data_IF_973920473519
#
_entry.id   IF_973920473519
#
_cell.length_a   1.000
_cell.length_b   1.000
_cell.length_c   1.000
_cell.angle_alpha   90.00
_cell.angle_beta   90.00
_cell.angle_gamma   90.00
#
_symmetry.space_group_name_H-M   'P 1'
#
loop_
_entity.id
_entity.type
_entity.pdbx_description
1 polymer ?
#
# COMPACT_ATOMS: atom_id res chain seq x y z
N UNK A 1 -47.71 -29.34 34.75
CA UNK A 1 -46.58 -30.60 33.75
C UNK A 1 -45.81 -29.54 33.36
N UNK A 2 -44.19 -30.10 33.94
CA UNK A 2 -43.13 -29.37 33.32
C UNK A 2 -42.97 -29.73 32.16
N UNK A 3 -42.56 -29.65 30.91
CA UNK A 3 -42.16 -29.99 29.46
C UNK A 3 -40.95 -31.36 29.59
N UNK A 4 -41.24 -32.33 28.59
CA UNK A 4 -40.29 -32.64 29.10
C UNK A 4 -38.93 -32.70 28.53
N UNK A 5 -38.33 -33.62 28.84
CA UNK A 5 -36.13 -32.88 28.52
C UNK A 5 -35.84 -33.31 27.37
N UNK A 6 -36.34 -33.66 26.55
CA UNK A 6 -36.33 -33.56 25.05
C UNK A 6 -36.58 -32.53 24.66
N UNK A 7 -37.80 -31.58 24.47
CA UNK A 7 -38.31 -31.20 23.35
C UNK A 7 -37.07 -29.77 24.39
N UNK A 8 -36.87 -29.48 25.00
CA UNK A 8 -35.71 -28.32 25.83
C UNK A 8 -34.18 -28.39 25.33
N UNK A 9 -34.02 -29.76 25.16
CA UNK A 9 -32.33 -30.04 24.33
C UNK A 9 -32.17 -29.58 22.67
N UNK A 10 -33.56 -30.04 22.37
CA UNK A 10 -33.96 -29.34 20.37
C UNK A 10 -34.52 -27.93 20.51
N UNK A 11 -34.40 -26.99 21.18
CA UNK A 11 -35.18 -25.82 21.27
C UNK A 11 -33.70 -24.91 21.40
N UNK A 12 -32.42 -25.34 22.08
CA UNK A 12 -31.58 -24.52 22.31
C UNK A 12 -30.51 -25.00 21.63
N UNK A 13 -30.39 -26.35 20.96
CA UNK A 13 -29.58 -26.44 19.79
C UNK A 13 -29.98 -25.75 18.44
N UNK A 14 -31.01 -25.31 18.29
CA UNK A 14 -31.74 -24.75 16.86
C UNK A 14 -31.43 -23.06 17.13
N UNK A 15 -31.47 -22.78 18.35
CA UNK A 15 -31.86 -21.10 18.67
C UNK A 15 -29.75 -21.13 18.68
N UNK A 16 -28.86 -21.96 19.15
CA UNK A 16 -27.71 -22.14 19.17
C UNK A 16 -26.87 -21.88 17.28
N UNK A 17 -27.56 -22.79 16.47
CA UNK A 17 -27.42 -22.42 15.50
C UNK A 17 -27.51 -21.63 14.49
N UNK A 18 -28.88 -20.53 14.71
CA UNK A 18 -29.13 -19.40 14.13
C UNK A 18 -28.57 -18.25 14.61
N UNK A 19 -27.70 -18.41 15.63
CA UNK A 19 -27.00 -17.05 16.18
C UNK A 19 -25.92 -16.90 15.58
N UNK A 20 -24.86 -18.46 15.05
CA UNK A 20 -23.84 -18.25 14.62
C UNK A 20 -23.58 -18.00 12.86
N UNK A 21 -25.04 -18.39 12.39
CA UNK A 21 -25.28 -17.26 10.75
C UNK A 21 -25.16 -16.10 10.43
N UNK A 22 -24.82 -15.16 11.40
CA UNK A 22 -25.00 -13.95 11.30
C UNK A 22 -23.29 -13.09 11.50
N UNK A 23 -22.68 -13.57 11.49
CA UNK A 23 -21.12 -12.76 11.61
C UNK A 23 -20.50 -13.32 10.88
N UNK A 24 -20.92 -12.88 8.96
CA UNK A 24 -20.45 -12.67 7.68
C UNK A 24 -19.59 -11.34 8.10
N UNK A 25 -18.73 -11.46 8.91
CA UNK A 25 -18.04 -9.83 8.55
C UNK A 25 -17.83 -9.15 7.31
N UNK A 26 -18.28 -7.66 7.25
CA UNK A 26 -18.07 -7.46 6.17
C UNK A 26 -16.66 -6.71 5.41
N UNK A 27 -16.27 -7.67 4.33
CA UNK A 27 -14.82 -6.89 4.77
C UNK A 27 -14.60 -5.57 4.11
N UNK A 28 -14.08 -4.75 5.48
CA UNK A 28 -13.99 -3.43 5.14
C UNK A 28 -12.31 -3.42 3.99
N UNK A 29 -12.12 -2.73 3.68
CA UNK A 29 -11.35 -2.40 2.96
C UNK A 29 -9.99 -1.12 3.69
N UNK A 30 -8.79 -1.87 3.95
CA UNK A 30 -7.90 -1.29 4.86
C UNK A 30 -7.10 -0.79 3.71
N UNK A 31 -6.44 0.39 4.29
CA UNK A 31 -5.40 1.41 3.84
C UNK A 31 -4.02 0.71 3.82
N UNK A 32 -3.23 1.16 2.78
CA UNK A 32 -1.99 0.36 2.78
C UNK A 32 -1.21 2.22 2.74
N UNK A 33 -0.17 2.47 3.96
CA UNK A 33 0.58 3.14 4.18
C UNK A 33 1.55 3.70 3.35
N UNK A 34 0.76 4.72 2.05
CA UNK A 34 2.01 4.94 1.01
C UNK A 34 1.97 6.40 1.05
N UNK A 35 3.26 6.76 0.62
CA UNK A 35 3.92 8.25 0.49
C UNK A 35 4.30 8.65 -0.98
N UNK A 36 3.64 9.96 -0.62
CA UNK A 36 4.32 10.63 -2.29
C UNK A 36 5.59 10.81 -2.03
N UNK A 37 6.44 11.35 -2.93
CA UNK A 37 7.52 11.68 -3.19
C UNK A 37 7.96 13.02 -3.04
N UNK A 38 8.87 13.27 -2.05
CA UNK A 38 9.52 14.36 -1.39
C UNK A 38 8.48 14.93 -0.24
N UNK A 39 8.23 13.96 0.62
CA UNK A 39 7.29 14.89 1.84
C UNK A 39 8.02 13.71 3.18
N UNK A 40 7.51 14.74 3.73
CA UNK A 40 7.53 13.92 5.30
C UNK A 40 6.55 12.91 5.93
N UNK A 41 6.96 12.45 7.04
CA UNK A 41 6.30 11.12 7.51
C UNK A 41 4.86 11.82 8.07
N UNK A 42 3.83 12.64 7.61
CA UNK A 42 3.22 12.84 7.34
C UNK A 42 2.02 12.49 5.95
N UNK A 43 2.80 12.71 5.13
CA UNK A 43 2.61 12.83 3.72
C UNK A 43 2.81 14.09 3.35
N UNK A 44 3.40 15.33 3.93
CA UNK A 44 3.20 16.59 3.43
C UNK A 44 4.37 17.16 2.81
N UNK A 45 4.70 17.81 1.59
CA UNK A 45 5.47 18.31 1.13
C UNK A 45 6.67 18.82 1.66
N UNK A 46 7.79 18.54 1.56
CA UNK A 46 8.80 19.60 2.11
C UNK A 46 8.97 20.89 1.79
N UNK A 47 9.26 21.77 2.23
CA UNK A 47 9.60 23.29 2.60
C UNK A 47 10.81 23.19 1.48
N UNK A 48 11.93 22.94 2.65
CA UNK A 48 13.49 22.88 1.90
C UNK A 48 13.79 21.96 0.62
N UNK A 49 14.76 22.00 0.11
CA UNK A 49 15.30 21.56 -0.79
C UNK A 49 16.56 21.01 -0.27
N UNK A 50 17.02 19.84 -1.06
CA UNK A 50 18.02 18.90 -0.83
C UNK A 50 17.34 17.68 0.71
N UNK A 51 16.81 17.87 0.80
CA UNK A 51 15.80 17.00 2.14
C UNK A 51 15.93 15.29 1.21
N UNK A 52 17.10 14.38 1.99
CA UNK A 52 16.61 13.37 1.57
C UNK A 52 14.99 12.83 1.67
N UNK A 53 14.80 11.90 0.38
CA UNK A 53 13.39 11.42 0.64
C UNK A 53 13.42 9.76 1.67
N UNK A 54 12.69 9.93 2.61
CA UNK A 54 12.67 9.03 3.73
C UNK A 54 11.90 8.11 2.91
N UNK A 55 10.63 8.16 1.95
CA UNK A 55 10.18 7.29 1.39
C UNK A 55 10.25 6.21 0.11
N UNK A 56 11.15 6.48 -0.38
CA UNK A 56 11.72 6.68 -1.47
C UNK A 56 13.73 6.09 -1.46
N UNK A 57 13.95 5.48 -2.30
CA UNK A 57 15.62 5.10 -2.41
C UNK A 57 15.82 4.99 -3.38
N UNK A 58 16.99 4.09 -3.66
CA UNK A 58 17.74 3.97 -5.41
C UNK A 58 18.11 2.36 -5.05
N UNK A 59 17.73 1.51 -5.75
CA UNK A 59 18.05 0.15 -6.02
C UNK A 59 18.98 0.30 -7.03
N UNK A 60 19.13 0.80 -8.43
CA UNK A 60 19.85 1.57 -8.82
C UNK A 60 20.56 2.84 -9.39
N UNK A 61 21.44 3.41 -9.00
CA UNK A 61 21.74 5.15 -9.69
C UNK A 61 23.20 5.02 -10.16
N UNK A 62 23.04 5.63 -11.00
CA UNK A 62 24.82 6.31 -11.53
C UNK A 62 25.49 7.14 -10.52
N UNK A 63 24.88 8.02 -10.01
CA UNK A 63 25.17 8.44 -8.55
C UNK A 63 25.42 7.84 -7.25
N UNK A 64 26.46 8.32 -5.83
CA UNK A 64 25.84 7.84 -5.23
C UNK A 64 25.09 8.68 -3.96
N UNK A 65 24.89 8.23 -3.13
CA UNK A 65 23.60 8.68 -1.99
C UNK A 65 21.87 8.38 -2.49
N UNK A 66 21.46 8.66 -1.36
CA UNK A 66 19.81 8.74 -1.93
C UNK A 66 19.60 9.82 -2.77
N UNK A 67 17.96 9.54 -3.14
CA UNK A 67 17.21 10.46 -3.92
C UNK A 67 16.89 11.31 -2.68
N UNK A 68 16.89 13.04 -3.48
CA UNK A 68 16.86 14.14 -2.50
C UNK A 68 15.67 15.08 -3.47
N UNK A 69 15.34 15.88 -2.25
CA UNK A 69 13.90 17.02 -3.08
C UNK A 69 14.91 18.00 -3.61
N UNK A 70 14.59 18.26 -5.13
CA UNK A 70 14.33 19.01 -6.19
C UNK A 70 14.16 20.18 -5.36
N UNK A 71 14.91 21.42 -5.63
CA UNK A 71 15.10 22.64 -5.48
C UNK A 71 13.57 23.25 -6.40
N UNK A 72 12.37 23.96 -5.62
CA UNK A 72 11.52 24.51 -7.00
C UNK A 72 12.18 26.10 -7.13
N UNK A 73 12.99 26.37 -6.71
CA UNK A 73 12.58 28.05 -6.85
C UNK A 73 13.53 28.10 -8.62
N UNK A 74 14.06 26.97 -8.95
CA UNK A 74 15.36 26.66 -10.01
C UNK A 74 14.19 25.84 -11.36
N UNK A 75 14.85 25.90 -12.39
CA UNK A 75 14.76 25.62 -13.54
C UNK A 75 14.97 24.21 -13.12
N UNK A 76 14.61 23.13 -13.65
CA UNK A 76 13.76 23.16 -14.94
C UNK A 76 11.89 23.04 -13.73
N UNK A 77 11.99 23.42 -12.68
CA UNK A 77 10.72 23.78 -12.30
C UNK A 77 9.93 24.82 -12.16
N UNK A 78 10.95 25.91 -11.76
CA UNK A 78 10.33 26.97 -11.58
C UNK A 78 10.67 28.12 -13.05
N UNK A 79 9.92 28.30 -13.88
CA UNK A 79 10.19 28.87 -15.08
C UNK A 79 10.97 27.71 -16.49
N UNK A 80 10.18 26.61 -16.00
CA UNK A 80 11.19 25.08 -17.05
C UNK A 80 10.06 24.19 -17.50
N UNK A 81 9.77 23.59 -18.04
CA UNK A 81 8.58 22.57 -18.00
C UNK A 81 8.34 21.42 -17.55
N UNK A 82 9.37 21.31 -16.30
CA UNK A 82 8.55 20.48 -15.12
C UNK A 82 7.06 20.05 -14.50
N UNK A 83 6.73 19.50 -14.56
CA UNK A 83 5.19 19.47 -13.38
C UNK A 83 5.31 20.00 -12.35
N UNK A 84 4.68 21.51 -12.13
CA UNK A 84 4.95 21.89 -10.62
C UNK A 84 5.01 20.93 -9.33
N UNK A 85 5.49 20.95 -8.47
CA UNK A 85 5.05 20.83 -6.96
C UNK A 85 3.99 20.98 -6.90
N UNK A 86 3.57 20.71 -5.36
CA UNK A 86 2.14 20.72 -4.80
C UNK A 86 2.73 20.46 -3.33
N UNK A 87 1.51 20.48 -2.18
CA UNK A 87 1.75 20.29 -1.04
C UNK A 87 1.90 18.98 -0.69
N UNK A 88 1.37 17.90 -1.43
CA UNK A 88 1.41 16.76 -1.12
C UNK A 88 2.46 15.98 -1.94
N UNK A 89 3.21 16.80 -2.76
CA UNK A 89 4.33 15.74 -3.40
C UNK A 89 5.61 16.76 -4.06
N UNK A 90 6.40 16.29 -4.25
CA UNK A 90 8.04 16.85 -4.73
C UNK A 90 8.68 15.98 -5.85
N UNK A 91 9.18 16.57 -6.80
CA UNK A 91 10.11 16.04 -7.40
C UNK A 91 11.56 15.81 -6.59
N UNK A 92 11.79 14.62 -7.33
CA UNK A 92 13.19 13.76 -6.17
C UNK A 92 13.95 13.83 -7.00
N UNK A 93 16.06 13.89 -7.08
CA UNK A 93 16.38 13.64 -7.74
C UNK A 93 17.71 13.04 -6.54
N UNK A 94 18.55 13.22 -7.90
CA UNK A 94 20.21 12.79 -7.53
C UNK A 94 20.97 13.67 -7.08
N UNK A 95 20.33 15.52 -7.24
CA UNK A 95 20.70 16.57 -6.43
C UNK A 95 19.58 17.53 -6.81
N UNK A 96 19.91 18.51 -5.80
CA UNK A 96 18.51 19.21 -5.57
C UNK A 96 18.85 20.05 -6.69
N UNK A 97 19.39 20.75 -7.63
CA UNK A 97 19.56 21.17 -8.77
C UNK A 97 19.56 20.40 -9.82
N UNK A 98 18.79 19.57 -9.76
CA UNK A 98 17.77 18.74 -10.84
C UNK A 98 18.60 17.50 -11.71
N UNK A 99 20.53 18.40 -11.76
CA UNK A 99 21.11 17.88 -12.70
C UNK A 99 21.72 16.02 -12.44
N UNK A 100 21.42 15.00 -13.15
CA UNK A 100 22.25 14.04 -12.92
C UNK A 100 22.69 13.35 -14.42
N UNK A 101 24.07 12.76 -13.88
CA UNK A 101 24.46 12.01 -15.15
C UNK A 101 23.56 11.01 -15.73
N UNK A 102 23.83 10.96 -17.27
CA UNK A 102 22.98 10.01 -17.96
C UNK A 102 23.29 8.71 -17.47
N UNK A 103 22.30 7.62 -17.54
CA UNK A 103 22.28 6.52 -16.94
C UNK A 103 20.78 6.24 -16.52
N UNK A 104 20.77 4.89 -15.92
CA UNK A 104 19.27 3.75 -15.69
C UNK A 104 19.30 4.65 -13.86
N UNK A 105 18.18 4.99 -13.40
CA UNK A 105 17.81 5.32 -12.28
C UNK A 105 16.33 4.59 -11.71
N UNK A 106 16.56 3.79 -10.68
CA UNK A 106 15.40 2.78 -10.35
C UNK A 106 15.26 3.45 -8.77
N UNK A 107 14.04 4.23 -8.97
CA UNK A 107 13.79 4.56 -7.25
C UNK A 107 12.77 3.33 -6.93
N UNK A 108 13.02 3.48 -5.53
CA UNK A 108 11.98 2.04 -5.11
C UNK A 108 11.22 2.87 -3.70
N UNK A 109 10.18 2.28 -3.37
CA UNK A 109 9.27 2.61 -2.41
C UNK A 109 8.91 1.22 -1.82
N UNK A 110 8.46 0.51 0.01
CA UNK A 110 7.96 -0.08 -0.11
C UNK A 110 7.16 -0.56 1.46
N UNK A 111 5.54 -1.19 1.03
CA UNK A 111 4.78 -1.32 2.25
C UNK A 111 4.72 -3.01 2.37
N UNK A 112 4.14 -3.02 3.15
CA UNK A 112 3.89 -4.55 4.29
C UNK A 112 2.25 -4.80 4.51
N UNK A 113 2.25 -5.85 3.55
CA UNK A 113 1.10 -6.73 3.40
C UNK A 113 0.47 -7.75 4.84
N UNK A 114 -0.33 -8.18 6.00
CA UNK A 114 -0.13 -8.77 6.54
C UNK A 114 -0.39 -9.94 6.75
N UNK A 115 -0.30 -11.46 6.96
CA UNK A 115 -0.75 -12.53 6.64
C UNK A 115 -2.43 -12.76 6.32
N UNK A 116 -2.85 -11.37 7.20
CA UNK A 116 -4.57 -11.81 6.81
C UNK A 116 -4.80 -11.24 5.54
N UNK A 117 -3.94 -10.77 4.74
CA UNK A 117 -4.60 -9.65 3.32
C UNK A 117 -4.81 -10.71 2.25
N UNK A 118 -6.20 -10.27 1.47
CA UNK A 118 -6.50 -10.77 0.73
C UNK A 118 -5.69 -10.14 -0.93
N UNK A 119 -4.90 -10.98 -1.12
CA UNK A 119 -4.09 -10.27 -2.00
C UNK A 119 -4.86 -10.01 -3.78
N UNK A 120 -6.20 -10.68 -4.01
CA UNK A 120 -6.62 -10.44 -5.11
C UNK A 120 -7.64 -9.41 -5.07
N UNK A 121 -7.94 -9.00 -4.07
CA UNK A 121 -8.09 -7.12 -3.45
C UNK A 121 -7.00 -6.27 -3.16
N UNK A 122 -5.59 -6.06 -3.64
CA UNK A 122 -4.94 -5.52 -3.41
C UNK A 122 -4.57 -3.99 -4.40
N UNK A 123 -4.79 -2.98 -4.14
CA UNK A 123 -4.89 -2.25 -5.77
C UNK A 123 -3.79 -1.44 -5.14
N UNK A 124 -2.85 -0.62 -5.99
CA UNK A 124 -1.97 0.47 -5.35
C UNK A 124 -2.20 1.18 -6.64
N UNK A 125 -2.45 2.47 -6.98
CA UNK A 125 -2.82 3.69 -7.44
C UNK A 125 -2.27 4.73 -7.49
N UNK A 126 -1.41 5.81 -8.46
CA UNK A 126 -1.15 7.11 -8.29
C UNK A 126 -0.85 7.54 -9.36
N UNK A 127 -0.13 8.45 -9.35
CA UNK A 127 0.02 9.54 -10.63
C UNK A 127 2.25 9.23 -10.50
N UNK A 128 2.72 9.50 -11.78
CA UNK A 128 4.13 9.44 -11.54
C UNK A 128 4.35 10.22 -12.55
N UNK A 129 5.53 11.27 -13.04
CA UNK A 129 6.35 11.87 -14.07
C UNK A 129 7.83 11.31 -13.51
N UNK A 130 8.62 12.09 -14.78
CA UNK A 130 9.77 11.62 -14.73
C UNK A 130 10.57 11.88 -15.87
N UNK A 131 12.14 12.30 -15.31
CA UNK A 131 13.28 12.82 -16.56
C UNK A 131 14.14 12.22 -16.83
N UNK A 132 14.12 11.54 -17.70
CA UNK A 132 13.87 11.52 -18.74
C UNK A 132 12.45 10.75 -19.44
N UNK A 133 12.39 9.36 -19.99
CA UNK A 133 11.18 8.84 -19.96
C UNK A 133 11.47 7.76 -18.87
N UNK A 134 10.07 7.41 -18.01
CA UNK A 134 9.87 6.14 -17.05
C UNK A 134 9.64 5.29 -18.09
N UNK A 135 10.43 4.29 -17.71
CA UNK A 135 10.78 3.20 -19.16
C UNK A 135 9.55 1.47 -18.67
N UNK A 136 9.19 2.10 -17.16
CA UNK A 136 8.49 1.32 -16.45
C UNK A 136 8.12 1.16 -14.97
N UNK A 137 7.11 0.39 -14.15
CA UNK A 137 6.61 0.58 -13.07
C UNK A 137 6.82 -1.57 -12.76
N UNK A 138 7.74 -1.49 -11.69
CA UNK A 138 7.47 -3.27 -11.25
C UNK A 138 7.02 -3.50 -9.75
N UNK A 139 6.79 -4.14 -9.84
CA UNK A 139 6.01 -4.77 -7.91
C UNK A 139 6.94 -6.31 -7.73
N UNK A 140 8.09 -6.25 -6.87
CA UNK A 140 8.65 -7.33 -6.98
C UNK A 140 9.05 -7.90 -7.90
N UNK A 141 9.78 -7.20 -8.74
CA UNK A 141 10.52 -7.76 -9.89
C UNK A 141 9.63 -7.91 -10.56
N UNK A 142 8.18 -7.47 -11.18
CA UNK A 142 6.89 -7.67 -12.02
C UNK A 142 6.59 -6.50 -12.41
N UNK A 143 7.06 -6.45 -13.81
CA UNK A 143 6.45 -5.51 -14.80
C UNK A 143 5.04 -5.41 -14.80
N UNK A 144 4.45 -4.08 -14.74
CA UNK A 144 3.18 -3.77 -15.06
C UNK A 144 3.44 -3.35 -16.63
N UNK A 145 4.55 -3.10 -17.19
CA UNK A 145 4.44 -2.36 -18.30
C UNK A 145 3.86 -0.93 -18.56
N UNK A 146 3.90 -0.30 -17.57
CA UNK A 146 3.20 1.06 -17.56
C UNK A 146 4.49 2.26 -17.84
N UNK A 147 3.93 2.94 -18.44
CA UNK A 147 5.01 3.90 -19.11
C UNK A 147 4.84 5.99 -18.59
N UNK A 148 6.11 6.55 -18.50
CA UNK A 148 5.91 7.69 -18.55
C UNK A 148 6.58 8.49 -19.75
N UNK A 149 5.74 9.25 -20.60
CA UNK A 149 6.46 10.19 -21.53
C UNK A 149 7.36 11.36 -21.22
N UNK A 150 7.34 11.50 -19.73
CA UNK A 150 8.41 12.51 -19.18
C UNK A 150 7.41 13.45 -17.96
N UNK A 151 8.30 14.75 -18.47
CA UNK A 151 8.36 16.06 -17.05
C UNK A 151 7.13 16.40 -17.13
N UNK A 152 6.71 16.87 -18.34
CA UNK A 152 5.83 17.94 -18.17
C UNK A 152 4.28 17.77 -18.33
N UNK A 153 3.45 16.17 -17.71
CA UNK A 153 2.27 16.03 -17.07
C UNK A 153 2.48 14.68 -15.75
N UNK A 154 2.23 14.70 -14.61
CA UNK A 154 2.04 13.71 -14.13
C UNK A 154 0.98 12.60 -14.82
N UNK A 155 1.30 11.07 -15.22
CA UNK A 155 0.14 10.20 -16.05
C UNK A 155 -0.11 9.38 -14.73
N UNK A 156 -1.39 9.06 -15.10
CA UNK A 156 -1.94 7.58 -13.82
C UNK A 156 -1.09 6.27 -14.21
N UNK A 157 -0.95 5.50 -12.84
CA UNK A 157 -0.40 4.22 -12.86
C UNK A 157 -1.56 3.40 -11.90
N UNK A 158 -1.42 2.15 -12.62
CA UNK A 158 -2.42 1.19 -11.44
C UNK A 158 -1.80 -0.12 -11.57
N UNK A 159 -1.52 -0.70 -10.31
CA UNK A 159 -0.79 -1.97 -9.89
C UNK A 159 -1.92 -2.92 -8.93
N UNK A 160 -2.54 -4.50 -9.94
CA UNK A 160 -3.68 -4.86 -9.50
C UNK A 160 -3.12 -6.52 -9.33
N UNK A 161 -1.67 -6.92 -9.25
CA UNK A 161 -1.15 -8.08 -9.32
C UNK A 161 0.08 -8.07 -9.01
N UNK A 162 0.70 -8.67 -8.58
CA UNK A 162 1.66 -9.23 -8.17
C UNK A 162 2.53 -9.31 -6.96
N UNK A 163 1.45 -8.97 -6.21
CA UNK A 163 1.66 -8.56 -4.67
C UNK A 163 2.00 -10.09 -3.91
N UNK A 164 2.58 -9.67 -2.75
CA UNK A 164 2.64 -10.80 -1.75
C UNK A 164 2.58 -10.63 -0.31
N UNK A 165 2.18 -11.54 0.08
CA UNK A 165 2.55 -11.40 2.01
C UNK A 165 3.83 -10.68 2.45
N UNK A 166 3.94 -10.01 3.59
CA UNK A 166 4.97 -9.48 4.01
C UNK A 166 5.41 -8.46 3.14
N UNK A 167 7.25 -7.76 2.57
CA UNK A 167 7.40 -6.88 1.69
C UNK A 167 6.63 -6.84 0.76
N UNK A 168 6.63 -5.66 0.36
CA UNK A 168 6.13 -5.88 -1.17
C UNK A 168 7.15 -4.15 -1.80
N UNK A 169 7.33 -4.01 -2.74
CA UNK A 169 8.76 -3.40 -3.13
C UNK A 169 7.64 -3.00 -4.68
N UNK A 170 7.69 -1.33 -4.82
CA UNK A 170 7.56 -1.07 -5.92
C UNK A 170 8.75 -0.13 -6.35
N UNK A 171 9.17 0.21 -7.87
CA UNK A 171 10.24 0.15 -8.36
C UNK A 171 9.83 1.07 -9.54
N UNK A 172 9.84 2.58 -9.56
CA UNK A 172 10.02 2.85 -11.01
C UNK A 172 10.73 3.14 -11.77
N UNK A 173 11.32 2.76 -12.84
CA UNK A 173 12.29 2.61 -13.83
C UNK A 173 12.48 3.78 -14.68
N UNK A 174 13.62 4.75 -14.28
CA UNK A 174 13.56 6.05 -15.10
C UNK A 174 14.95 5.93 -16.12
N UNK A 175 15.16 6.35 -17.46
CA UNK A 175 15.94 6.44 -18.16
C UNK A 175 16.24 7.86 -18.39
N UNK A 176 17.95 8.50 -17.83
CA UNK A 176 18.28 9.98 -17.99
C UNK A 176 19.00 10.23 -19.05
N UNK A 177 18.65 10.84 -19.95
CA UNK A 177 19.77 10.87 -21.22
C UNK A 177 21.10 11.95 -20.77
N UNK A 178 20.68 12.43 -19.23
CA UNK A 178 22.12 13.38 -18.84
C UNK A 178 21.32 14.95 -18.57
N UNK A 179 21.85 15.28 -17.52
CA UNK A 179 21.17 16.65 -17.44
C UNK A 179 19.92 16.62 -16.72
N UNK A 180 19.07 17.19 -16.54
CA UNK A 180 18.33 17.32 -15.62
C UNK A 180 17.62 15.50 -15.26
N UNK A 181 17.20 15.28 -14.14
CA UNK A 181 16.52 13.95 -14.14
C UNK A 181 15.78 13.86 -12.30
N UNK A 182 14.93 13.06 -12.69
CA UNK A 182 14.11 12.98 -11.52
C UNK A 182 12.75 12.02 -12.03
N UNK A 183 12.16 11.53 -10.50
CA UNK A 183 10.84 11.12 -9.82
C UNK A 183 10.31 11.82 -8.99
N UNK A 184 8.46 12.06 -10.01
CA UNK A 184 8.05 12.49 -8.71
C UNK A 184 6.33 11.59 -8.86
N UNK A 185 6.33 11.39 -7.89
CA UNK A 185 4.72 10.43 -7.53
C UNK A 185 4.01 10.98 -6.64
N UNK A 186 3.07 11.00 -7.20
CA UNK A 186 1.38 12.05 -6.21
C UNK A 186 0.36 10.93 -6.15
N UNK A 187 -0.58 11.60 -5.33
CA UNK A 187 -2.00 10.77 -4.96
C UNK A 187 -1.76 9.69 -5.06
N UNK A 188 -0.40 9.07 -4.51
CA UNK A 188 -0.15 7.50 -4.16
C UNK A 188 -1.18 6.85 -3.17
N UNK A 189 -1.82 5.65 -3.66
CA UNK A 189 -2.94 5.00 -2.80
C UNK A 189 -2.81 3.16 -3.08
N UNK A 190 -3.59 3.15 -2.20
CA UNK A 190 -3.80 1.58 -1.81
C UNK A 190 -4.58 0.77 -0.92
N UNK A 191 -4.87 -0.11 -1.09
CA UNK A 191 -5.76 -0.52 -0.51
C UNK A 191 -5.72 -2.26 -0.51
N UNK A 192 -6.84 -3.18 0.64
CA UNK A 192 -6.56 -4.32 0.45
C UNK A 192 -7.92 -4.72 1.27
N UNK A 193 -8.54 -6.29 1.22
CA UNK A 193 -9.44 -6.87 2.00
C UNK A 193 -8.56 -7.71 3.15
N UNK A 194 -9.45 -7.74 4.44
CA UNK A 194 -8.93 -8.90 4.92
C UNK A 194 -9.61 -9.88 4.37
N UNK A 195 -9.14 -10.92 4.77
CA UNK A 195 -9.31 -12.71 4.70
C UNK A 195 -10.48 -12.66 5.99
N UNK A 196 -11.58 -12.67 5.72
CA UNK A 196 -12.65 -13.32 7.10
C UNK A 196 -12.14 -14.28 7.73
N UNK A 197 -11.82 -14.18 8.84
CA UNK A 197 -11.46 -15.70 9.86
C UNK A 197 -12.48 -16.39 9.78
N UNK A 198 -12.66 -18.02 9.15
CA UNK A 198 -13.22 -18.71 9.53
C UNK A 198 -14.54 -18.77 10.44
N UNK A 199 -15.48 -18.72 10.57
CA UNK A 199 -16.19 -19.29 11.48
C UNK A 199 -16.29 -20.24 12.81
N UNK A 200 -15.88 -21.35 11.75
CA UNK A 200 -15.48 -22.17 12.66
C UNK A 200 -14.99 -21.90 14.29
N UNK A 201 -14.00 -20.72 13.60
CA UNK A 201 -12.92 -20.29 15.77
C UNK A 201 -14.54 -20.31 16.22
N UNK A 202 -14.95 -19.07 16.09
CA UNK A 202 -15.99 -19.01 16.75
C UNK A 202 -17.36 -20.01 17.03
N UNK A 203 -17.71 -20.79 15.94
CA UNK A 203 -18.24 -22.03 16.19
C UNK A 203 -17.68 -22.91 17.52
N UNK A 204 -16.25 -23.08 16.84
CA UNK A 204 -15.44 -24.31 18.21
C UNK A 204 -15.66 -23.25 19.38
N UNK A 205 -15.41 -22.13 19.57
CA UNK A 205 -15.11 -21.48 20.89
C UNK A 205 -17.23 -21.56 21.57
N UNK A 206 -18.27 -21.33 21.20
CA UNK A 206 -19.37 -21.56 20.80
C UNK A 206 -19.69 -22.91 21.87
N UNK A 207 -19.15 -24.11 21.10
CA UNK A 207 -19.84 -25.39 21.20
C UNK A 207 -18.83 -25.63 22.90
N UNK A 208 -17.27 -25.34 23.29
CA UNK A 208 -16.86 -25.49 23.94
C UNK A 208 -17.52 -24.53 25.48
N UNK A 209 -18.06 -23.59 24.74
CA UNK A 209 -18.90 -22.59 26.22
C UNK A 209 -20.33 -23.55 26.08
N UNK A 210 -21.39 -23.77 25.34
CA UNK A 210 -22.51 -24.53 25.54
C UNK A 210 -21.92 -25.84 26.23
N UNK A 211 -20.72 -26.43 26.23
CA UNK A 211 -20.52 -27.74 26.72
C UNK A 211 -20.18 -27.44 28.02
N UNK A 212 -19.23 -27.03 28.71
CA UNK A 212 -19.33 -26.09 29.96
C UNK A 212 -20.37 -25.60 30.37
N UNK A 213 -21.22 -24.61 30.00
CA UNK A 213 -22.40 -24.87 30.91
C UNK A 213 -23.59 -25.82 30.81
N UNK A 214 -23.36 -26.51 29.72
CA UNK A 214 -24.55 -28.15 30.16
C UNK A 214 -23.51 -28.86 32.09
N UNK A 215 -21.95 -28.78 31.57
CA UNK A 215 -21.43 -29.75 32.88
C UNK A 215 -21.79 -28.76 34.14
N UNK A 216 -21.59 -27.74 34.57
CA UNK A 216 -21.85 -26.74 35.51
C UNK A 216 -23.36 -26.95 35.85
N UNK A 217 -24.47 -27.63 34.95
CA UNK A 217 -25.47 -27.84 35.60
C UNK A 217 -25.93 -29.19 36.00
N UNK A 218 -24.97 -29.75 35.89
CA UNK A 218 -24.97 -31.73 35.95
C UNK A 218 -24.04 -32.07 37.24
N UNK A 219 -23.79 -31.07 38.15
CA UNK A 219 -22.63 -31.20 38.91
C UNK A 219 -23.85 -31.54 40.15
N UNK A 220 -24.20 -32.50 40.95
CA UNK A 220 -25.59 -32.04 42.26
C UNK A 220 -24.51 -31.29 43.28
N UNK A 221 -25.19 -31.01 44.04
CA UNK A 221 -24.74 -29.85 45.80
C UNK A 221 -24.73 -31.06 46.44
#
# INVERSE_FOLDING_TARGET
MKPPIKNRLCNALIVALATVAAWAGTAAAVTIPLFNTGTDATNTAWVPSNVTDIHYFYTLSPTAGPPVTVNNAIWPIFGGPWVPNNANSRWIGPDQSSQGPAGAYTYATQFTLPPSANLATVNVSGLWATDDPGLNIEINNISTGQLSAGFSSLVPFSITSGFQIGVNTIEFLVQNAGGPTGLRVDKIQGSFSLIPEPTTLSLAAGGLAAIAALRRRALPL
#
